data_IF_960351626837
#
_entry.id   IF_960351626837
#
_cell.length_a   1.000
_cell.length_b   1.000
_cell.length_c   1.000
_cell.angle_alpha   90.00
_cell.angle_beta   90.00
_cell.angle_gamma   90.00
#
_symmetry.space_group_name_H-M   'P 1'
#
loop_
_entity.id
_entity.type
_entity.pdbx_description
1 polymer ?
#
# COMPACT_ATOMS: atom_id res chain seq x y z
N UNK A 1 -10.77 -9.85 18.51
CA UNK A 1 -10.07 -8.80 18.37
C UNK A 1 -10.84 -7.60 17.74
N UNK A 2 -11.95 -6.80 18.47
CA UNK A 2 -12.41 -5.45 17.26
C UNK A 2 -11.27 -5.36 16.51
N UNK A 3 -11.21 -4.63 15.05
CA UNK A 3 -10.27 -3.74 14.14
C UNK A 3 -10.27 -2.31 15.14
N UNK A 4 -9.35 -2.26 15.24
CA UNK A 4 -8.98 -0.65 15.24
C UNK A 4 -9.33 0.09 14.05
N UNK A 5 -9.57 1.54 14.01
CA UNK A 5 -9.32 2.44 12.68
C UNK A 5 -7.97 2.20 11.92
N UNK A 6 -7.07 2.04 12.57
CA UNK A 6 -5.07 1.79 12.30
C UNK A 6 -5.44 0.27 11.43
N UNK A 7 -6.07 -0.23 12.05
CA UNK A 7 -6.07 -1.80 11.27
C UNK A 7 -7.03 -2.10 9.62
N UNK A 8 -7.72 -1.18 10.08
CA UNK A 8 -8.40 -0.91 8.69
C UNK A 8 -7.94 0.19 7.43
N UNK A 9 -6.78 1.11 7.92
CA UNK A 9 -6.43 1.88 7.60
C UNK A 9 -4.92 1.02 6.36
N UNK A 10 -4.58 0.20 7.23
CA UNK A 10 -3.69 -0.48 7.27
C UNK A 10 -3.79 -1.63 5.97
N UNK A 11 -5.09 -2.24 6.08
CA UNK A 11 -5.78 -3.26 5.43
C UNK A 11 -5.92 -2.59 3.63
N UNK A 12 -6.74 -1.35 3.80
CA UNK A 12 -6.64 -0.61 2.90
C UNK A 12 -5.75 -0.64 1.86
N UNK A 13 -4.58 0.26 2.59
CA UNK A 13 -3.45 0.47 2.24
C UNK A 13 -2.45 -1.07 1.34
N UNK A 14 -2.65 -1.92 2.26
CA UNK A 14 -2.14 -3.06 1.63
C UNK A 14 -2.82 -3.64 0.33
N UNK A 15 -4.80 -3.33 0.04
CA UNK A 15 -4.98 -3.93 -1.07
C UNK A 15 -4.39 -2.64 -2.16
N UNK A 16 -4.61 -1.77 -1.79
CA UNK A 16 -3.79 -0.32 -2.76
C UNK A 16 -2.69 -1.12 -3.52
N UNK A 17 -1.34 -1.53 -2.72
CA UNK A 17 -0.16 -2.46 -2.60
C UNK A 17 -0.52 -3.26 -3.50
N UNK A 18 -0.87 -4.44 -3.52
CA UNK A 18 -0.95 -5.12 -4.01
C UNK A 18 -2.26 -5.17 -5.51
N UNK A 19 -2.82 -4.38 -5.50
CA UNK A 19 -3.51 -3.78 -6.82
C UNK A 19 -2.66 -3.34 -7.70
N UNK A 20 -1.58 -1.96 -7.21
CA UNK A 20 -0.68 -1.58 -7.63
C UNK A 20 0.15 -2.76 -8.25
N UNK A 21 0.78 -3.25 -7.41
CA UNK A 21 2.51 -4.15 -7.82
C UNK A 21 1.92 -5.50 -8.85
N UNK A 22 0.45 -5.83 -8.84
CA UNK A 22 -0.43 -5.97 -9.49
C UNK A 22 -0.26 -5.77 -11.15
N UNK A 23 -0.77 -4.66 -10.89
CA UNK A 23 -0.41 -3.75 -12.55
C UNK A 23 0.59 -3.76 -12.80
N UNK A 24 2.09 -3.06 -12.38
CA UNK A 24 3.12 -3.28 -12.36
C UNK A 24 3.60 -4.59 -13.24
N UNK A 25 3.65 -5.62 -12.71
CA UNK A 25 4.07 -6.61 -13.04
C UNK A 25 3.25 -7.47 -13.87
N UNK A 26 1.97 -7.33 -14.39
CA UNK A 26 0.72 -7.35 -15.37
C UNK A 26 1.61 -6.73 -16.71
N UNK A 27 1.19 -5.69 -16.42
CA UNK A 27 1.10 -3.97 -17.15
C UNK A 27 2.04 -3.18 -17.76
N UNK A 28 3.35 -3.22 -16.80
CA UNK A 28 4.15 -2.45 -16.89
C UNK A 28 3.41 -0.89 -16.23
N UNK A 29 2.09 -0.96 -15.87
CA UNK A 29 1.70 -0.27 -15.23
C UNK A 29 1.31 0.24 -13.50
N UNK A 30 2.29 1.42 -13.52
CA UNK A 30 2.03 2.07 -11.95
C UNK A 30 1.16 3.09 -11.81
N UNK A 31 0.15 2.45 -11.16
CA UNK A 31 -1.10 3.38 -11.05
C UNK A 31 -0.68 4.61 -9.88
N UNK A 32 0.11 4.60 -8.92
CA UNK A 32 0.62 5.55 -8.05
C UNK A 32 1.36 6.78 -8.63
N UNK A 33 2.51 5.89 -9.58
CA UNK A 33 2.97 7.03 -10.23
C UNK A 33 2.25 8.04 -11.35
N UNK A 34 1.05 6.96 -11.84
CA UNK A 34 0.35 7.89 -12.64
C UNK A 34 -0.39 9.03 -12.16
N UNK A 35 -1.26 8.40 -10.75
CA UNK A 35 -1.78 9.76 -10.06
C UNK A 35 -1.00 10.61 -9.61
N UNK A 36 -0.24 10.27 -9.17
CA UNK A 36 0.61 11.42 -8.39
C UNK A 36 2.07 11.93 -9.13
N UNK A 37 2.32 11.35 -10.43
CA UNK A 37 3.62 11.91 -11.02
C UNK A 37 4.76 10.63 -10.47
N UNK A 38 5.58 10.07 -11.74
CA UNK A 38 6.66 9.10 -11.36
C UNK A 38 7.63 9.86 -10.89
N UNK A 39 8.13 11.02 -10.57
CA UNK A 39 8.95 11.90 -9.73
C UNK A 39 8.67 12.56 -8.77
N UNK A 40 7.58 12.30 -8.10
CA UNK A 40 6.84 12.87 -7.07
C UNK A 40 7.06 12.68 -5.42
N UNK A 41 7.78 13.13 -4.93
CA UNK A 41 7.74 13.16 -3.66
C UNK A 41 6.24 12.14 -3.00
N UNK A 42 5.16 12.79 -3.21
CA UNK A 42 3.96 11.90 -3.05
C UNK A 42 3.97 10.76 -3.54
N UNK A 43 4.29 9.91 -4.75
CA UNK A 43 4.39 8.65 -4.88
C UNK A 43 5.17 7.84 -3.70
N UNK A 44 6.36 8.55 -3.47
CA UNK A 44 7.25 7.83 -2.41
C UNK A 44 6.78 7.53 -1.09
N UNK A 45 6.09 8.99 -0.68
CA UNK A 45 5.17 8.25 0.72
C UNK A 45 3.95 7.60 0.45
N UNK A 46 3.14 7.37 -0.83
CA UNK A 46 2.41 6.30 -0.61
C UNK A 46 3.08 5.19 -0.88
N UNK A 47 4.12 5.06 -1.36
CA UNK A 47 4.68 3.35 -1.34
C UNK A 47 5.26 3.01 -0.06
N UNK A 48 5.97 4.09 1.05
CA UNK A 48 6.31 3.89 2.21
C UNK A 48 5.22 3.84 3.68
N UNK A 49 3.95 4.14 2.73
CA UNK A 49 2.77 4.13 4.02
C UNK A 49 1.97 2.67 3.68
N UNK A 50 1.96 2.52 2.10
CA UNK A 50 1.89 0.74 1.70
C UNK A 50 2.51 -0.13 2.67
N UNK A 51 4.09 -0.14 2.58
CA UNK A 51 4.79 -1.30 3.07
C UNK A 51 5.13 -1.15 4.79
N UNK A 52 4.46 0.02 5.04
CA UNK A 52 4.66 -0.04 6.65
C UNK A 52 3.23 -0.90 7.05
N UNK A 53 1.97 -0.36 6.31
CA UNK A 53 0.50 -0.69 6.31
C UNK A 53 0.91 -2.63 6.08
N UNK A 54 1.95 -2.92 5.31
CA UNK A 54 2.15 -4.69 4.76
C UNK A 54 2.77 -5.19 6.43
N UNK A 55 3.56 -4.15 6.87
CA UNK A 55 4.39 -4.83 8.05
C UNK A 55 3.46 -4.71 9.30
N UNK A 56 2.36 -3.80 9.12
CA UNK A 56 1.76 -3.62 10.73
C UNK A 56 0.25 -4.85 10.62
N UNK A 57 0.08 -5.02 9.72
CA UNK A 57 -0.87 -6.47 9.31
C UNK A 57 0.16 -7.87 9.47
N UNK A 58 1.05 -7.80 8.87
CA UNK A 58 2.17 -9.01 9.06
C UNK A 58 1.87 -8.95 10.44
N UNK A 59 2.73 -8.28 11.48
CA UNK A 59 2.72 -7.91 12.79
C UNK A 59 1.63 -8.42 13.24
N UNK A 60 0.23 -8.40 13.39
CA UNK A 60 -1.12 -8.31 13.73
C UNK A 60 -1.44 -9.57 13.41
N UNK A 61 -0.87 -10.33 12.32
CA UNK A 61 -0.97 -11.65 12.08
C UNK A 61 -0.53 -13.02 13.05
N UNK A 62 0.62 -12.80 13.73
CA UNK A 62 1.60 -13.08 14.63
C UNK A 62 1.08 -13.05 15.85
N UNK A 63 0.54 -11.92 15.98
CA UNK A 63 0.16 -11.45 17.91
C UNK A 63 -1.55 -11.61 18.09
#
# INVERSE_FOLDING_TARGET
MEKSTIDWIAYILVVIGALNWGLVGLFELDLVASIFGSISWLATIVYVLVALSGLWVLFKMFK
#
